data_IF_838555429810
#
_entry.id   IF_838555429810
#
_cell.length_a   1.000
_cell.length_b   1.000
_cell.length_c   1.000
_cell.angle_alpha   90.00
_cell.angle_beta   90.00
_cell.angle_gamma   90.00
#
_symmetry.space_group_name_H-M   'P 1'
#
loop_
_entity.id
_entity.type
_entity.pdbx_description
1 polymer ?
#
# COMPACT_ATOMS: atom_id res chain seq x y z
N UNK A 1 -11.63 -5.28 -15.25
CA UNK A 1 -11.30 -5.44 -13.31
C UNK A 1 -11.69 -4.15 -12.81
N UNK A 2 -12.30 -4.51 -11.50
CA UNK A 2 -12.08 -3.64 -10.72
C UNK A 2 -10.37 -2.97 -10.85
N UNK A 3 -10.48 -1.83 -9.82
CA UNK A 3 -8.96 -1.90 -9.54
C UNK A 3 -8.42 -2.40 -8.64
N UNK A 4 -7.58 -2.80 -8.72
CA UNK A 4 -6.69 -3.26 -7.43
C UNK A 4 -5.85 -2.56 -6.74
N UNK A 5 -5.17 -2.95 -5.18
CA UNK A 5 -4.42 -2.35 -4.55
C UNK A 5 -3.52 -3.32 -4.01
N UNK A 6 -2.43 -2.51 -3.38
CA UNK A 6 -1.67 -3.31 -2.18
C UNK A 6 -1.69 -2.71 -0.90
N UNK A 7 -1.63 -3.66 0.22
CA UNK A 7 -1.85 -3.09 1.63
C UNK A 7 -1.13 -3.46 2.37
N UNK A 8 -0.53 -2.75 3.59
CA UNK A 8 -0.04 -3.35 4.45
C UNK A 8 -0.86 -3.67 5.62
N UNK A 9 -0.76 -4.60 6.17
CA UNK A 9 -2.12 -5.26 7.28
C UNK A 9 -0.80 -5.39 8.37
N UNK A 10 -1.16 -4.81 9.90
CA UNK A 10 -1.29 -5.33 10.91
C UNK A 10 -1.68 -5.94 11.83
N UNK A 11 -1.43 -6.67 12.40
CA UNK A 11 -2.48 -7.47 14.01
C UNK A 11 -3.04 -6.45 14.55
N UNK A 12 -4.04 -6.31 15.17
CA UNK A 12 -4.72 -5.56 16.38
C UNK A 12 -3.62 -5.51 17.61
N UNK A 13 -3.26 -6.61 18.79
CA UNK A 13 -2.62 -7.05 19.54
C UNK A 13 -0.96 -6.19 19.22
N UNK A 14 -0.38 -6.66 18.12
CA UNK A 14 0.98 -6.31 17.85
C UNK A 14 0.86 -4.42 17.73
N UNK A 15 -0.30 -3.91 16.85
CA UNK A 15 -0.49 -2.54 16.64
C UNK A 15 -1.12 -1.64 18.17
N UNK A 16 -1.55 -2.62 19.10
CA UNK A 16 -1.60 -2.24 20.75
C UNK A 16 -0.41 -1.83 21.53
N UNK A 17 0.29 -2.89 21.68
CA UNK A 17 1.70 -2.87 21.94
C UNK A 17 2.72 -2.21 21.66
N UNK A 18 2.79 -2.44 20.38
CA UNK A 18 4.02 -1.68 19.53
C UNK A 18 3.64 -0.63 18.44
N UNK A 19 2.56 0.45 19.04
CA UNK A 19 2.67 1.51 18.24
C UNK A 19 3.32 2.21 17.20
N UNK A 20 4.45 2.54 18.39
CA UNK A 20 5.58 3.50 17.91
C UNK A 20 6.66 2.56 16.49
N UNK A 21 6.76 1.19 16.75
CA UNK A 21 7.19 0.39 15.69
C UNK A 21 6.23 0.18 14.37
N UNK A 22 4.96 0.48 14.17
CA UNK A 22 3.81 0.72 13.20
C UNK A 22 3.76 2.08 12.91
N UNK A 23 4.18 2.92 13.50
CA UNK A 23 4.28 4.20 13.38
C UNK A 23 5.35 4.67 12.76
N UNK A 24 6.05 4.01 13.03
CA UNK A 24 7.82 4.30 12.05
C UNK A 24 7.78 3.35 11.19
N UNK A 25 7.30 2.09 10.93
CA UNK A 25 7.12 1.69 9.74
C UNK A 25 6.20 2.52 8.47
N UNK A 26 5.30 2.96 9.34
CA UNK A 26 4.40 3.55 8.11
C UNK A 26 5.15 4.75 7.91
N UNK A 27 6.00 5.94 8.46
CA UNK A 27 6.79 6.40 8.26
C UNK A 27 7.80 6.34 7.17
N UNK A 28 8.59 5.15 7.16
CA UNK A 28 9.83 4.49 6.45
C UNK A 28 9.36 4.42 5.18
N UNK A 29 8.09 4.11 4.89
CA UNK A 29 7.12 3.56 3.71
C UNK A 29 7.61 4.91 3.05
N UNK A 30 6.59 5.69 3.97
CA UNK A 30 6.09 6.98 3.06
C UNK A 30 7.20 7.51 2.29
N UNK A 31 8.05 8.18 3.41
CA UNK A 31 8.97 8.74 3.58
C UNK A 31 9.86 7.67 1.91
N UNK A 32 10.25 6.69 1.61
CA UNK A 32 10.28 6.10 0.21
C UNK A 32 9.26 6.29 -0.86
N UNK A 33 8.00 6.75 -0.67
CA UNK A 33 7.30 6.84 -1.92
C UNK A 33 7.49 8.14 -2.15
N UNK A 34 7.87 9.53 -1.26
CA UNK A 34 8.04 10.70 -1.38
C UNK A 34 9.62 11.05 -2.19
N UNK A 35 10.20 10.08 -1.92
CA UNK A 35 11.46 9.90 -2.19
C UNK A 35 11.50 9.42 -3.74
N UNK A 36 10.64 8.77 -4.17
CA UNK A 36 10.59 8.34 -5.61
C UNK A 36 9.74 9.12 -5.71
N UNK A 37 8.51 9.56 -5.66
CA UNK A 37 7.37 10.92 -6.44
C UNK A 37 8.17 12.25 -6.33
N UNK A 38 9.16 12.42 -5.89
CA UNK A 38 9.41 13.84 -6.01
C UNK A 38 10.74 13.90 -6.93
N UNK A 39 11.12 13.46 -7.90
CA UNK A 39 12.05 12.93 -8.91
C UNK A 39 12.21 11.41 -9.50
N UNK A 40 11.32 10.55 -10.00
CA UNK A 40 10.89 9.30 -10.76
C UNK A 40 12.20 9.22 -11.34
N UNK A 41 12.37 9.87 -12.52
CA UNK A 41 13.35 9.92 -13.42
C UNK A 41 14.98 9.49 -12.82
N UNK A 42 15.43 11.16 -11.99
CA UNK A 42 16.91 11.06 -10.73
C UNK A 42 16.64 9.79 -10.18
N UNK A 43 15.60 9.31 -9.38
CA UNK A 43 15.35 8.18 -8.42
C UNK A 43 15.73 6.68 -9.46
N UNK A 44 15.68 6.55 -10.61
CA UNK A 44 15.65 5.51 -11.76
C UNK A 44 16.96 5.68 -12.06
N UNK A 45 18.04 6.69 -12.28
CA UNK A 45 18.96 7.48 -12.53
C UNK A 45 20.13 6.58 -11.63
N UNK A 46 19.90 5.93 -10.62
CA UNK A 46 20.59 5.96 -9.72
C UNK A 46 20.46 4.15 -9.67
N UNK A 47 21.82 3.65 -9.74
CA UNK A 47 21.97 1.99 -10.18
C UNK A 47 21.87 1.39 -8.79
N UNK A 48 22.18 2.20 -7.64
CA UNK A 48 21.34 1.52 -6.14
C UNK A 48 20.35 1.36 -6.18
N UNK A 49 19.38 2.19 -6.50
CA UNK A 49 17.94 2.25 -6.02
C UNK A 49 17.34 0.68 -6.84
N UNK A 50 17.66 0.98 -8.39
CA UNK A 50 17.51 0.14 -9.37
C UNK A 50 17.98 -1.61 -9.10
N UNK A 51 19.45 -2.04 -8.37
CA UNK A 51 20.11 -3.05 -7.79
C UNK A 51 19.06 -3.94 -6.76
N UNK A 52 18.62 -2.49 -6.02
CA UNK A 52 18.11 -2.75 -4.68
C UNK A 52 16.71 -3.69 -4.96
N UNK A 53 16.13 -2.80 -5.52
CA UNK A 53 14.68 -3.46 -6.82
C UNK A 53 14.89 -4.76 -7.25
N UNK A 54 15.93 -4.93 -8.26
CA UNK A 54 16.58 -6.57 -8.66
C UNK A 54 17.07 -7.61 -7.88
N UNK A 55 17.37 -7.12 -7.04
CA UNK A 55 17.74 -8.02 -5.64
C UNK A 55 16.38 -8.58 -5.23
N UNK A 56 15.77 -7.56 -4.57
CA UNK A 56 14.60 -7.86 -3.85
C UNK A 56 13.68 -8.38 -5.02
N UNK A 57 13.30 -8.53 -6.10
CA UNK A 57 12.07 -8.93 -6.68
C UNK A 57 12.30 -9.87 -7.65
N UNK A 58 13.76 -9.85 -7.82
CA UNK A 58 14.18 -10.66 -8.65
C UNK A 58 13.93 -10.63 -10.55
N UNK A 59 13.37 -9.23 -10.63
CA UNK A 59 12.66 -8.69 -11.84
C UNK A 59 13.98 -7.95 -12.90
N UNK A 60 14.43 -8.19 -13.93
CA UNK A 60 15.31 -7.92 -14.64
C UNK A 60 15.32 -5.97 -14.31
N UNK A 61 16.95 -5.87 -14.08
CA UNK A 61 16.85 -4.01 -14.44
C UNK A 61 16.09 -3.80 -15.67
N UNK A 62 16.08 -3.85 -16.90
CA UNK A 62 15.37 -2.95 -17.74
C UNK A 62 13.73 -3.13 -17.56
N UNK A 63 13.66 -4.12 -16.24
CA UNK A 63 11.64 -3.85 -16.40
C UNK A 63 11.50 -2.88 -15.48
N UNK A 64 12.53 -2.73 -14.41
CA UNK A 64 12.12 -2.09 -13.15
C UNK A 64 11.16 -0.83 -13.42
N UNK A 65 11.69 0.45 -14.35
CA UNK A 65 10.68 1.57 -14.79
C UNK A 65 9.42 1.56 -15.19
N UNK A 66 9.03 0.36 -15.89
CA UNK A 66 7.94 0.30 -15.93
C UNK A 66 7.12 -0.30 -15.31
N UNK A 67 7.91 -1.52 -14.31
CA UNK A 67 6.97 -1.76 -13.00
C UNK A 67 6.49 -0.72 -12.34
N UNK A 68 7.66 0.26 -11.89
CA UNK A 68 7.26 1.49 -11.12
C UNK A 68 6.52 2.01 -11.49
N UNK A 69 6.45 2.31 -12.78
CA UNK A 69 5.62 3.96 -13.60
C UNK A 69 3.78 3.00 -13.90
N UNK A 70 3.79 1.51 -13.80
CA UNK A 70 2.78 0.98 -13.68
C UNK A 70 1.33 1.06 -12.40
N UNK A 71 2.32 1.96 -11.40
CA UNK A 71 1.67 2.17 -10.33
C UNK A 71 1.46 3.34 -9.38
N UNK A 72 1.06 4.11 -8.41
CA UNK A 72 0.77 4.99 -7.69
C UNK A 72 1.35 4.84 -6.57
N UNK A 73 2.17 5.75 -6.19
CA UNK A 73 2.63 5.58 -4.64
C UNK A 73 2.18 6.82 -4.08
N UNK A 74 1.00 6.58 -3.28
CA UNK A 74 -0.25 7.57 -2.35
C UNK A 74 1.20 8.26 -1.59
N UNK A 75 1.47 9.77 -1.37
CA UNK A 75 1.96 10.27 -0.31
C UNK A 75 0.85 10.28 0.86
N UNK A 76 1.95 10.70 2.05
CA UNK A 76 0.90 10.90 3.28
C UNK A 76 -0.07 11.64 3.70
N UNK A 77 -0.31 12.42 2.79
CA UNK A 77 -1.32 13.66 2.56
C UNK A 77 -2.38 12.54 1.79
N UNK A 78 -2.50 11.86 0.88
CA UNK A 78 -2.98 10.90 0.26
C UNK A 78 -3.75 10.10 0.89
N UNK A 79 -2.76 9.35 1.51
CA UNK A 79 -3.25 8.42 2.55
C UNK A 79 -4.00 8.26 3.60
N UNK A 80 -4.02 9.23 4.13
CA UNK A 80 -4.63 9.80 5.28
C UNK A 80 -5.85 10.03 4.66
N UNK A 81 -6.45 10.66 3.54
CA UNK A 81 -8.00 9.82 2.78
C UNK A 81 -8.08 8.79 2.10
N UNK A 82 -7.21 8.03 1.61
CA UNK A 82 -7.58 6.83 1.35
C UNK A 82 -7.69 6.02 2.29
N UNK A 83 -7.41 5.53 3.23
CA UNK A 83 -7.44 4.71 4.65
C UNK A 83 -8.56 5.26 5.38
N UNK A 84 -9.54 5.54 4.79
CA UNK A 84 -10.64 6.04 5.32
C UNK A 84 -11.89 5.39 4.63
N UNK A 85 -13.06 6.15 4.11
CA UNK A 85 -13.83 5.76 2.87
C UNK A 85 -13.41 5.03 1.97
N UNK A 86 -12.35 5.59 1.50
CA UNK A 86 -12.16 4.81 -0.26
C UNK A 86 -11.94 3.45 -0.03
N UNK A 87 -10.71 3.14 0.95
CA UNK A 87 -10.50 1.29 1.10
C UNK A 87 -11.56 0.66 1.83
N UNK A 88 -12.52 1.15 2.60
CA UNK A 88 -13.51 0.45 3.08
C UNK A 88 -14.21 0.42 1.59
N UNK A 89 -14.95 1.27 1.26
CA UNK A 89 -15.37 0.66 -0.29
C UNK A 89 -15.09 0.15 -1.08
N UNK A 90 -13.77 -0.28 -1.25
CA UNK A 90 -12.90 -1.27 -2.37
C UNK A 90 -12.89 -2.56 -1.71
N UNK A 91 -12.72 -2.49 -0.12
CA UNK A 91 -12.50 -3.73 0.34
C UNK A 91 -14.35 -4.39 0.47
N UNK A 92 -15.34 -3.52 0.91
CA UNK A 92 -16.64 -4.09 0.90
C UNK A 92 -17.50 -4.25 -0.63
N UNK A 93 -16.89 -3.60 -1.50
CA UNK A 93 -17.21 -4.18 -2.76
C UNK A 93 -16.24 -5.78 -3.66
N UNK A 94 -14.82 -5.93 -3.38
CA UNK A 94 -14.02 -6.83 -3.37
C UNK A 94 -14.77 -7.98 -2.59
N UNK A 95 -15.18 -8.01 -1.38
CA UNK A 95 -15.84 -8.93 -0.70
C UNK A 95 -17.10 -9.38 -1.63
N UNK A 96 -17.69 -8.43 -1.89
CA UNK A 96 -19.10 -8.98 -2.18
C UNK A 96 -18.95 -9.19 -3.94
N UNK A 97 -18.03 -8.89 -4.82
CA UNK A 97 -17.86 -9.15 -5.52
C UNK A 97 -17.07 -10.65 -5.78
N UNK A 98 -16.37 -11.10 -5.02
CA UNK A 98 -15.93 -12.77 -4.52
C UNK A 98 -17.13 -13.20 -4.22
N UNK A 99 -18.40 -13.01 -3.71
CA UNK A 99 -19.46 -13.86 -3.02
C UNK A 99 -20.17 -14.33 -4.13
N UNK A 100 -20.50 -13.20 -5.19
CA UNK A 100 -21.01 -13.32 -6.43
C UNK A 100 -20.20 -14.33 -7.11
N UNK A 101 -18.95 -14.94 -6.95
CA UNK A 101 -18.06 -15.45 -7.86
C UNK A 101 -18.28 -17.02 -7.27
N UNK A 102 -18.71 -16.93 -6.19
CA UNK A 102 -18.86 -18.84 -5.05
C UNK A 102 -17.35 -18.43 -4.64
N UNK A 103 -16.36 -17.46 -4.40
CA UNK A 103 -14.98 -17.57 -3.64
C UNK A 103 -15.34 -17.33 -2.40
N UNK A 104 -15.92 -17.38 -1.73
CA UNK A 104 -16.25 -16.80 -0.43
C UNK A 104 -17.88 -17.05 -0.17
N UNK A 105 -17.95 -17.57 1.39
CA UNK A 105 -19.71 -17.98 1.81
C UNK A 105 -20.19 -16.93 2.39
N UNK A 106 -19.15 -15.51 2.89
CA UNK A 106 -20.48 -14.72 3.64
C UNK A 106 -19.00 -13.50 3.38
N UNK A 107 -19.86 -12.57 3.61
CA UNK A 107 -19.04 -11.25 3.53
C UNK A 107 -19.41 -10.14 5.30
N UNK A 108 -18.95 -9.50 5.42
CA UNK A 108 -19.21 -8.95 6.45
C UNK A 108 -20.00 -7.64 6.36
N UNK A 109 -21.13 -6.69 7.45
CA UNK A 109 -21.89 -5.97 7.15
C UNK A 109 -21.20 -4.49 7.50
N UNK A 110 -19.85 -4.74 7.46
CA UNK A 110 -19.20 -3.16 7.78
C UNK A 110 -17.42 -3.84 7.88
N UNK A 111 -16.28 -3.16 6.91
CA UNK A 111 -15.32 -3.40 6.83
C UNK A 111 -14.32 -2.10 7.79
N UNK A 112 -15.19 -1.00 8.08
CA UNK A 112 -14.53 -0.05 8.65
C UNK A 112 -13.03 -0.29 10.01
N UNK A 113 -13.26 -1.14 10.80
CA UNK A 113 -12.87 -1.82 12.22
C UNK A 113 -11.48 -1.91 11.51
N UNK A 114 -11.46 -2.42 10.19
CA UNK A 114 -10.53 -2.88 8.94
C UNK A 114 -9.33 -1.91 8.81
N UNK A 115 -10.00 -0.44 8.39
CA UNK A 115 -8.96 0.57 7.83
C UNK A 115 -8.92 1.37 9.14
N UNK A 116 -7.64 1.91 8.78
CA UNK A 116 -7.34 2.93 9.99
C UNK A 116 -5.93 3.90 9.45
N UNK A 117 -5.84 5.32 9.41
CA UNK A 117 -4.78 5.94 9.55
C UNK A 117 -4.51 6.36 10.42
N UNK A 118 -4.43 6.02 12.03
CA UNK A 118 -4.39 6.31 12.73
C UNK A 118 -2.27 6.33 13.18
N UNK A 119 -1.73 5.25 12.27
CA UNK A 119 -0.22 5.33 12.06
C UNK A 119 0.46 6.22 11.47
N UNK A 120 -0.65 7.39 10.64
CA UNK A 120 0.36 8.51 9.88
C UNK A 120 0.80 9.67 10.20
N UNK A 121 1.92 9.59 10.84
CA UNK A 121 2.15 10.79 11.57
C UNK A 121 2.00 12.05 10.55
N UNK A 122 1.49 13.58 10.57
CA UNK A 122 1.59 14.46 10.02
C UNK A 122 3.07 15.08 10.29
#
# INVERSE_FOLDING_TARGET
>A
GAPTFDAWIVRKDFAEKHPEIVTAFAKVTLDAYAAYRKDPQAWLADAGNVDKLVKLSGAKASDIPLLLQGNVYPLAADQVTLLGAPTTKAVTDTAAFLKEQGKVDAVLPDYAPYVSAQFITH
#
